data_IF_114893437957
#
_entry.id   IF_114893437957
#
_cell.length_a   1.000
_cell.length_b   1.000
_cell.length_c   1.000
_cell.angle_alpha   90.00
_cell.angle_beta   90.00
_cell.angle_gamma   90.00
#
_symmetry.space_group_name_H-M   'P 1'
#
loop_
_entity.id
_entity.type
_entity.pdbx_description
1 polymer ?
#
# COMPACT_ATOMS: atom_id res chain seq x y z
N UNK A 1 13.65 -3.90 -20.56
CA UNK A 1 12.05 -2.92 -19.88
C UNK A 1 12.29 -1.99 -19.11
N UNK A 2 12.10 -0.95 -20.30
CA UNK A 2 12.22 0.97 -19.66
C UNK A 2 11.22 0.65 -18.05
N UNK A 3 11.51 1.41 -17.17
CA UNK A 3 11.55 2.11 -15.52
C UNK A 3 10.55 3.21 -16.91
N UNK A 4 8.93 3.37 -16.74
CA UNK A 4 8.38 4.47 -17.17
C UNK A 4 7.35 5.32 -16.05
N UNK A 5 8.43 6.39 -15.71
CA UNK A 5 7.82 7.27 -14.29
C UNK A 5 7.16 8.52 -15.17
N UNK A 6 5.58 8.52 -14.86
CA UNK A 6 5.46 9.72 -15.41
C UNK A 6 5.07 10.56 -14.66
N UNK A 7 5.30 12.21 -15.05
CA UNK A 7 5.33 13.04 -13.61
C UNK A 7 3.70 13.58 -14.61
N UNK A 8 3.28 14.42 -13.53
CA UNK A 8 1.97 15.20 -13.77
C UNK A 8 2.44 16.57 -13.93
N UNK A 9 1.31 16.76 -14.83
CA UNK A 9 1.17 18.13 -15.19
C UNK A 9 1.00 18.83 -13.82
N UNK A 10 1.53 19.94 -13.54
CA UNK A 10 1.37 20.29 -12.42
C UNK A 10 0.04 21.65 -12.10
N UNK A 11 -0.92 21.59 -11.92
CA UNK A 11 -2.38 22.11 -11.66
C UNK A 11 -2.08 23.09 -9.93
N UNK A 12 -1.43 21.95 -9.01
CA UNK A 12 -2.11 22.51 -7.83
C UNK A 12 -0.52 21.82 -7.00
N UNK A 13 -0.09 22.99 -5.83
CA UNK A 13 1.11 22.76 -5.67
C UNK A 13 1.21 21.82 -4.65
N UNK A 14 0.22 20.85 -3.99
CA UNK A 14 0.78 19.45 -2.93
C UNK A 14 0.88 18.37 -4.10
N UNK A 15 0.57 18.44 -5.59
CA UNK A 15 0.86 17.44 -6.69
C UNK A 15 2.12 17.54 -7.29
N UNK A 16 2.77 18.82 -7.63
CA UNK A 16 4.47 18.87 -8.43
C UNK A 16 5.05 18.44 -7.97
N UNK A 17 5.73 17.58 -7.26
CA UNK A 17 6.37 16.44 -7.29
C UNK A 17 5.92 14.63 -7.64
N UNK A 18 4.44 14.60 -7.02
CA UNK A 18 3.88 13.75 -7.33
C UNK A 18 4.45 12.71 -8.86
N UNK A 19 4.72 11.76 -8.64
CA UNK A 19 5.37 10.33 -9.52
C UNK A 19 4.03 9.27 -9.28
N UNK A 20 3.70 9.00 -11.07
CA UNK A 20 3.03 7.42 -10.46
C UNK A 20 3.76 6.42 -11.37
N UNK A 21 3.57 5.34 -10.51
CA UNK A 21 4.35 4.59 -11.27
C UNK A 21 3.21 3.82 -12.32
N UNK A 22 3.70 3.05 -13.72
CA UNK A 22 2.90 2.14 -14.27
C UNK A 22 2.57 0.85 -13.72
N UNK A 23 1.87 0.45 -13.60
CA UNK A 23 1.08 -1.33 -12.93
C UNK A 23 0.41 -1.60 -13.91
N UNK A 24 1.40 -2.75 -14.03
CA UNK A 24 0.14 -3.86 -15.00
C UNK A 24 -1.06 -4.09 -14.52
N UNK A 25 -2.41 -4.35 -15.31
CA UNK A 25 -3.41 -4.48 -14.67
C UNK A 25 -3.56 -5.72 -13.70
N UNK A 26 -3.09 -5.30 -12.79
CA UNK A 26 -3.56 -6.61 -11.67
C UNK A 26 -4.61 -7.61 -11.47
N UNK A 27 -4.51 -8.83 -12.52
CA UNK A 27 -6.00 -10.04 -12.36
C UNK A 27 -5.70 -11.00 -10.78
N UNK A 28 -6.15 -10.44 -9.62
CA UNK A 28 -6.02 -11.30 -9.01
C UNK A 28 -6.74 -12.40 -9.01
N UNK A 29 -5.94 -13.83 -8.32
CA UNK A 29 -6.71 -14.83 -8.55
C UNK A 29 -7.28 -14.77 -7.15
N UNK A 30 -8.07 -15.22 -6.45
CA UNK A 30 -9.20 -14.94 -5.70
C UNK A 30 -8.75 -16.29 -4.53
N UNK A 31 -8.22 -17.56 -4.74
CA UNK A 31 -7.64 -18.25 -4.14
C UNK A 31 -6.58 -17.84 -2.66
N UNK A 32 -5.61 -17.00 -3.95
CA UNK A 32 -4.16 -16.65 -3.21
C UNK A 32 -4.48 -15.12 -2.26
N UNK A 33 -5.44 -14.77 -2.46
CA UNK A 33 -5.84 -13.10 -1.81
C UNK A 33 -6.62 -12.97 -0.22
N UNK A 34 -6.34 -13.18 0.85
CA UNK A 34 -6.58 -13.14 2.24
C UNK A 34 -7.07 -11.71 3.01
N UNK A 35 -8.46 -11.77 3.63
CA UNK A 35 -8.46 -10.08 4.47
C UNK A 35 -7.32 -9.91 5.36
N UNK A 36 -6.78 -9.49 5.17
CA UNK A 36 -5.97 -8.85 6.32
C UNK A 36 -6.31 -8.16 7.85
N UNK A 37 -6.56 -8.30 8.67
CA UNK A 37 -7.48 -7.87 9.67
C UNK A 37 -6.09 -7.41 10.17
N UNK A 38 -5.80 -5.80 10.03
CA UNK A 38 -4.46 -5.79 10.08
C UNK A 38 -4.32 -5.39 12.22
N UNK A 39 -4.25 -6.08 12.80
CA UNK A 39 -4.59 -6.25 14.57
C UNK A 39 -3.58 -6.03 14.62
N UNK A 40 -2.72 -4.58 15.53
CA UNK A 40 -1.85 -4.25 16.08
C UNK A 40 -1.73 -2.20 15.48
N UNK A 41 -1.63 -2.41 14.53
CA UNK A 41 -1.70 -1.06 13.41
C UNK A 41 -0.67 -0.28 14.06
N UNK A 42 0.81 -0.93 14.79
CA UNK A 42 1.22 0.09 16.06
C UNK A 42 1.64 -0.45 17.43
N UNK A 43 0.14 -1.26 17.67
CA UNK A 43 0.12 -1.90 18.96
C UNK A 43 0.28 -3.19 19.21
N UNK A 44 0.96 -3.68 20.05
CA UNK A 44 0.19 -4.97 21.11
C UNK A 44 -0.53 -5.60 21.29
N UNK A 45 -0.38 -7.29 21.51
CA UNK A 45 -1.60 -7.59 22.17
C UNK A 45 -2.50 -7.02 23.19
N UNK A 46 -1.54 -6.02 24.11
CA UNK A 46 -2.17 -5.82 25.65
C UNK A 46 -2.57 -4.29 25.12
N UNK A 47 -2.89 -3.59 24.27
CA UNK A 47 -3.30 -2.50 23.31
C UNK A 47 -2.22 -1.21 23.39
N UNK A 48 -0.77 -1.98 23.54
CA UNK A 48 0.10 -0.72 24.12
C UNK A 48 0.60 -0.48 22.72
N UNK A 49 1.12 1.07 22.01
CA UNK A 49 2.03 1.46 21.13
C UNK A 49 3.50 0.89 21.60
N UNK A 50 3.86 0.43 20.75
CA UNK A 50 4.67 -0.17 20.71
C UNK A 50 5.74 0.32 19.15
N UNK A 51 5.36 1.19 18.25
CA UNK A 51 5.49 1.58 16.99
C UNK A 51 4.86 2.61 16.50
N UNK A 52 5.15 3.64 16.48
CA UNK A 52 4.97 4.85 16.55
C UNK A 52 4.88 4.82 14.77
N UNK A 53 3.88 6.34 14.59
CA UNK A 53 3.39 6.54 13.05
C UNK A 53 3.06 5.33 11.98
N UNK A 54 2.60 4.60 12.82
CA UNK A 54 1.40 3.19 12.18
C UNK A 54 0.17 3.87 12.49
N UNK A 55 -0.79 3.42 11.83
CA UNK A 55 -2.54 3.80 11.55
C UNK A 55 -2.93 4.47 10.40
N UNK A 56 -4.33 3.88 10.27
CA UNK A 56 -4.98 4.45 9.50
C UNK A 56 -4.72 3.41 7.97
N UNK A 57 -4.89 4.25 6.91
CA UNK A 57 -4.42 3.73 5.30
C UNK A 57 -5.88 2.89 4.56
N UNK A 58 -5.61 2.91 3.41
CA UNK A 58 -6.70 2.35 3.10
C UNK A 58 -6.19 0.98 2.93
N UNK A 59 -7.52 0.05 2.80
CA UNK A 59 -7.65 -1.62 3.40
C UNK A 59 -6.96 -2.42 2.16
N UNK A 60 -6.21 -3.38 2.70
CA UNK A 60 -5.18 -4.46 1.85
C UNK A 60 -5.45 -5.98 2.11
N UNK A 61 -5.37 -6.27 1.35
CA UNK A 61 -5.61 -7.99 0.69
C UNK A 61 -4.09 -8.16 1.38
N UNK A 62 -3.82 -9.01 2.26
CA UNK A 62 -2.78 -10.33 2.27
C UNK A 62 -2.44 -10.76 1.16
N UNK A 63 -1.45 -11.23 0.34
CA UNK A 63 -1.65 -11.92 -0.95
C UNK A 63 -0.25 -13.43 0.07
N UNK A 64 -0.68 -14.68 -0.67
CA UNK A 64 0.10 -15.59 -0.54
C UNK A 64 1.30 -15.33 -1.53
N UNK A 65 2.32 -15.60 -0.75
CA UNK A 65 3.71 -15.58 -1.94
C UNK A 65 4.52 -16.87 -1.38
N UNK A 66 5.41 -17.34 -2.30
CA UNK A 66 5.73 -18.22 -2.57
C UNK A 66 7.87 -17.93 -2.51
N UNK A 67 7.81 -17.78 -1.37
CA UNK A 67 9.21 -17.60 -1.04
C UNK A 67 10.68 -18.31 -0.62
#
# INVERSE_FOLDING_TARGET
RLLAIYLYKTSTPSIRNGAVDSQVKSNPRNHLIYGQHRCGKGRNARGIIIAGHRGGGHKCLYRKIDF
#
